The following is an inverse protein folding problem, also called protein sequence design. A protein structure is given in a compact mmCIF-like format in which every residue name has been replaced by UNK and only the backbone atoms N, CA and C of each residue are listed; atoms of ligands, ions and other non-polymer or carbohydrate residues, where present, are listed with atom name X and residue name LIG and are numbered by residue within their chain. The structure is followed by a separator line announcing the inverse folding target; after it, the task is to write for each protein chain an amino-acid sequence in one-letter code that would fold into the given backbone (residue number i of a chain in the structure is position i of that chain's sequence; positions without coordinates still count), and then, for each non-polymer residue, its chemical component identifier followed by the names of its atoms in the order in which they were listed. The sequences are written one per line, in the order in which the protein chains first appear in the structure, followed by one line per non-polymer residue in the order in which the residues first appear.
data_IF_075205821390
#
_entry.id   IF_075205821390
#
_cell.length_a   1.000
_cell.length_b   1.000
_cell.length_c   1.000
_cell.angle_alpha   90.00
_cell.angle_beta   90.00
_cell.angle_gamma   90.00
#
_symmetry.space_group_name_H-M   'P 1'
#
loop_
_entity.id
_entity.type
_entity.pdbx_description
1 polymer ?
2 polymer ?
3 non-polymer ?
4 non-polymer ?
5 water ?
#
# COMPACT_ATOMS: atom_id res chain seq x y z
N UNK A 30 17.78 22.18 6.07
CA UNK A 30 17.83 20.74 6.45
C UNK A 30 16.68 19.95 5.83
N UNK A 31 15.42 20.33 6.08
CA UNK A 31 14.27 19.62 5.45
C UNK A 31 14.37 19.69 3.91
N UNK A 32 14.72 20.84 3.38
CA UNK A 32 14.92 20.94 1.93
C UNK A 32 16.12 20.12 1.43
N UNK A 33 17.18 20.05 2.24
CA UNK A 33 18.32 19.24 1.91
C UNK A 33 17.97 17.75 1.89
N UNK A 34 17.24 17.31 2.88
CA UNK A 34 16.81 15.92 2.93
C UNK A 34 15.95 15.54 1.74
N UNK A 35 15.09 16.46 1.32
CA UNK A 35 14.25 16.23 0.17
C UNK A 35 15.10 16.05 -1.07
N UNK A 36 16.06 16.96 -1.22
CA UNK A 36 17.01 16.89 -2.28
C UNK A 36 17.80 15.53 -2.29
N UNK A 37 18.32 15.12 -1.13
CA UNK A 37 18.98 13.84 -1.03
C UNK A 37 18.06 12.66 -1.37
N UNK A 38 16.78 12.75 -0.99
CA UNK A 38 15.76 11.71 -1.32
C UNK A 38 15.57 11.67 -2.83
N UNK A 39 15.52 12.84 -3.44
CA UNK A 39 15.38 12.90 -4.87
C UNK A 39 16.63 12.35 -5.62
N UNK A 40 17.84 12.60 -5.10
CA UNK A 40 19.07 12.03 -5.71
C UNK A 40 19.11 10.52 -5.59
N UNK A 41 18.74 10.02 -4.41
CA UNK A 41 18.69 8.58 -4.16
C UNK A 41 17.64 7.96 -5.13
N UNK A 42 16.45 8.57 -5.27
CA UNK A 42 15.42 8.10 -6.23
C UNK A 42 15.97 8.04 -7.69
N UNK A 43 16.62 9.12 -8.14
CA UNK A 43 17.25 9.08 -9.45
C UNK A 43 18.29 7.91 -9.56
N UNK A 44 19.09 7.70 -8.52
CA UNK A 44 20.12 6.67 -8.55
C UNK A 44 19.55 5.30 -8.31
N UNK A 45 18.22 5.21 -8.05
CA UNK A 45 17.55 3.96 -7.73
C UNK A 45 18.12 3.28 -6.50
N UNK A 46 18.49 4.09 -5.52
CA UNK A 46 19.00 3.56 -4.26
C UNK A 46 17.90 3.83 -3.23
N UNK A 47 16.89 2.96 -3.29
CA UNK A 47 15.69 3.27 -2.52
C UNK A 47 15.86 3.18 -1.02
N UNK A 48 16.83 2.40 -0.53
CA UNK A 48 17.10 2.39 0.93
C UNK A 48 17.45 3.75 1.50
N UNK A 49 18.32 4.43 0.78
CA UNK A 49 18.74 5.76 1.12
C UNK A 49 17.65 6.76 0.98
N UNK A 50 16.77 6.58 -0.03
CA UNK A 50 15.64 7.50 -0.19
C UNK A 50 14.76 7.37 1.06
N UNK A 51 14.53 6.14 1.52
CA UNK A 51 13.78 5.87 2.76
C UNK A 51 14.43 6.62 3.98
N UNK A 52 15.73 6.48 4.15
CA UNK A 52 16.40 7.06 5.33
C UNK A 52 16.23 8.58 5.32
N UNK A 53 16.42 9.19 4.16
CA UNK A 53 16.23 10.66 4.01
C UNK A 53 14.79 11.06 4.34
N UNK A 54 13.79 10.34 3.81
CA UNK A 54 12.38 10.74 3.98
C UNK A 54 11.91 10.44 5.42
N UNK A 55 12.50 9.41 6.03
CA UNK A 55 12.19 9.08 7.41
C UNK A 55 12.64 10.19 8.35
N UNK A 56 13.77 10.81 8.03
CA UNK A 56 14.19 12.00 8.76
C UNK A 56 13.24 13.18 8.60
N UNK A 57 12.64 13.35 7.41
CA UNK A 57 11.66 14.41 7.22
C UNK A 57 10.46 14.09 8.09
N UNK A 58 10.00 12.85 8.03
CA UNK A 58 8.83 12.45 8.77
C UNK A 58 9.09 12.72 10.28
N UNK A 59 10.33 12.51 10.70
CA UNK A 59 10.68 12.61 12.11
C UNK A 59 10.68 14.05 12.61
N UNK A 60 10.48 15.03 11.74
CA UNK A 60 10.38 16.42 12.17
C UNK A 60 9.03 16.82 12.78
N UNK A 61 8.08 15.91 12.75
CA UNK A 61 6.76 16.13 13.40
C UNK A 61 5.97 17.34 12.84
N UNK A 62 6.12 17.60 11.54
CA UNK A 62 5.37 18.68 10.85
C UNK A 62 4.58 18.07 9.70
N UNK A 63 3.54 18.77 9.24
CA UNK A 63 2.75 18.31 8.08
C UNK A 63 3.71 18.22 6.84
N UNK A 64 3.77 17.06 6.19
CA UNK A 64 4.52 16.95 4.95
C UNK A 64 3.82 17.64 3.78
N UNK A 65 4.58 18.17 2.84
CA UNK A 65 3.96 18.67 1.65
C UNK A 65 3.50 17.45 0.82
N UNK A 66 2.69 17.67 -0.22
CA UNK A 66 2.30 16.64 -1.18
C UNK A 66 3.53 15.95 -1.76
N UNK A 67 4.55 16.73 -2.11
CA UNK A 67 5.78 16.19 -2.69
C UNK A 67 6.46 15.25 -1.69
N UNK A 68 6.65 15.71 -0.47
CA UNK A 68 7.29 14.91 0.59
C UNK A 68 6.52 13.62 0.90
N UNK A 69 5.17 13.72 1.00
CA UNK A 69 4.32 12.55 1.20
C UNK A 69 4.58 11.53 0.10
N UNK A 70 4.65 12.05 -1.12
CA UNK A 70 4.77 11.17 -2.26
C UNK A 70 6.15 10.54 -2.29
N UNK A 71 7.18 11.32 -1.99
CA UNK A 71 8.58 10.81 -1.93
C UNK A 71 8.72 9.71 -0.89
N UNK A 72 8.16 9.98 0.28
CA UNK A 72 8.14 8.97 1.32
C UNK A 72 7.43 7.71 0.90
N UNK A 73 6.29 7.86 0.25
CA UNK A 73 5.47 6.66 -0.09
C UNK A 73 6.19 5.84 -1.23
N UNK A 74 6.73 6.53 -2.23
CA UNK A 74 7.52 5.87 -3.29
C UNK A 74 8.71 5.15 -2.72
N UNK A 75 9.45 5.83 -1.84
CA UNK A 75 10.62 5.22 -1.21
C UNK A 75 10.24 3.87 -0.62
N UNK A 76 9.27 3.88 0.30
CA UNK A 76 8.92 2.62 0.95
C UNK A 76 8.24 1.66 -0.02
N UNK A 77 7.40 2.13 -0.93
CA UNK A 77 6.82 1.15 -1.85
C UNK A 77 7.90 0.43 -2.71
N UNK A 78 8.99 1.13 -3.06
CA UNK A 78 10.14 0.45 -3.79
C UNK A 78 10.86 -0.49 -2.89
N UNK A 79 11.10 -0.08 -1.64
CA UNK A 79 11.83 -0.94 -0.70
C UNK A 79 11.04 -2.19 -0.41
N UNK A 80 9.79 -2.03 0.02
CA UNK A 80 8.97 -3.23 0.27
C UNK A 80 8.66 -3.98 -1.03
N UNK A 81 8.50 -3.25 -2.14
CA UNK A 81 8.02 -3.91 -3.37
C UNK A 81 9.12 -4.86 -3.87
N UNK A 82 10.42 -4.48 -3.66
CA UNK A 82 11.50 -5.41 -4.00
C UNK A 82 11.37 -6.75 -3.27
N UNK A 83 11.08 -6.70 -1.96
CA UNK A 83 10.96 -7.94 -1.22
C UNK A 83 9.66 -8.65 -1.52
N UNK A 84 8.59 -7.89 -1.81
CA UNK A 84 7.35 -8.63 -2.15
C UNK A 84 7.56 -9.39 -3.46
N UNK A 85 8.24 -8.76 -4.42
CA UNK A 85 8.48 -9.43 -5.74
C UNK A 85 9.40 -10.66 -5.46
N UNK A 86 10.44 -10.51 -4.62
CA UNK A 86 11.30 -11.65 -4.26
C UNK A 86 10.48 -12.76 -3.60
N UNK A 87 9.67 -12.38 -2.61
CA UNK A 87 8.78 -13.32 -1.91
C UNK A 87 7.89 -14.12 -2.86
N UNK A 88 7.29 -13.43 -3.81
CA UNK A 88 6.39 -14.13 -4.70
C UNK A 88 7.16 -15.06 -5.64
N UNK A 89 8.38 -14.66 -6.05
CA UNK A 89 9.20 -15.57 -6.91
C UNK A 89 9.56 -16.81 -6.11
N UNK A 90 10.07 -16.61 -4.89
CA UNK A 90 10.54 -17.72 -4.08
C UNK A 90 9.35 -18.65 -3.73
N UNK A 91 8.19 -18.08 -3.39
CA UNK A 91 7.00 -18.88 -3.08
C UNK A 91 6.56 -19.69 -4.28
N UNK A 92 6.67 -19.14 -5.49
CA UNK A 92 6.29 -19.91 -6.66
C UNK A 92 7.28 -21.04 -6.89
N UNK A 93 8.55 -20.74 -6.67
CA UNK A 93 9.55 -21.80 -6.77
C UNK A 93 9.23 -22.90 -5.75
N UNK A 94 8.84 -22.47 -4.57
CA UNK A 94 8.51 -23.39 -3.54
C UNK A 94 7.32 -24.29 -3.98
N UNK A 95 6.30 -23.66 -4.58
CA UNK A 95 5.13 -24.39 -5.07
C UNK A 95 5.47 -25.42 -6.16
N UNK A 96 6.41 -25.07 -7.04
CA UNK A 96 6.88 -26.00 -8.09
C UNK A 96 7.55 -27.17 -7.41
N UNK A 97 8.42 -26.89 -6.46
CA UNK A 97 9.15 -27.97 -5.83
C UNK A 97 8.27 -28.91 -5.00
N UNK A 98 7.26 -28.37 -4.33
CA UNK A 98 6.28 -29.20 -3.61
C UNK A 98 5.63 -30.22 -4.54
N UNK A 99 5.36 -29.80 -5.78
CA UNK A 99 4.83 -30.68 -6.85
C UNK A 99 5.74 -31.75 -7.42
N UNK A 100 6.99 -31.76 -7.01
CA UNK A 100 7.97 -32.69 -7.50
C UNK A 100 8.62 -33.37 -6.30
N UNK A 101 8.22 -32.92 -5.12
CA UNK A 101 8.72 -33.46 -3.86
C UNK A 101 10.22 -33.50 -3.70
N UNK A 102 10.96 -32.48 -4.15
CA UNK A 102 12.38 -32.42 -3.79
C UNK A 102 12.55 -31.77 -2.43
N UNK A 103 12.75 -32.57 -1.36
CA UNK A 103 12.75 -32.07 0.04
C UNK A 103 14.05 -31.40 0.54
N UNK A 104 15.19 -31.83 0.00
CA UNK A 104 16.46 -31.11 0.18
C UNK A 104 16.24 -29.65 -0.36
N UNK A 105 15.72 -29.54 -1.57
CA UNK A 105 15.47 -28.23 -2.18
C UNK A 105 14.47 -27.42 -1.32
N UNK A 106 13.35 -28.06 -0.94
CA UNK A 106 12.32 -27.45 -0.10
C UNK A 106 12.87 -26.79 1.14
N UNK A 107 13.77 -27.49 1.83
CA UNK A 107 14.47 -26.96 2.97
C UNK A 107 15.10 -25.58 2.71
N UNK A 108 15.86 -25.48 1.63
CA UNK A 108 16.56 -24.24 1.35
C UNK A 108 15.61 -23.17 0.85
N UNK A 109 14.63 -23.56 0.04
CA UNK A 109 13.65 -22.57 -0.47
C UNK A 109 12.89 -21.96 0.75
N UNK A 110 12.43 -22.81 1.66
CA UNK A 110 11.67 -22.32 2.84
C UNK A 110 12.50 -21.49 3.76
N UNK A 111 13.77 -21.88 3.98
CA UNK A 111 14.63 -21.02 4.77
C UNK A 111 14.86 -19.65 4.08
N UNK A 112 14.98 -19.68 2.76
CA UNK A 112 15.16 -18.46 2.03
C UNK A 112 13.87 -17.58 2.05
N UNK A 113 12.71 -18.19 1.89
CA UNK A 113 11.46 -17.46 2.06
C UNK A 113 11.36 -16.77 3.42
N UNK A 114 11.78 -17.48 4.46
CA UNK A 114 11.58 -17.00 5.84
C UNK A 114 12.42 -15.78 6.06
N UNK A 115 13.60 -15.79 5.45
CA UNK A 115 14.50 -14.69 5.58
C UNK A 115 13.91 -13.45 4.90
N UNK A 116 13.32 -13.65 3.71
CA UNK A 116 12.67 -12.55 3.05
C UNK A 116 11.46 -12.05 3.85
N UNK A 117 10.72 -12.97 4.43
CA UNK A 117 9.63 -12.59 5.34
C UNK A 117 10.12 -11.76 6.50
N UNK A 118 11.23 -12.16 7.10
CA UNK A 118 11.82 -11.31 8.17
C UNK A 118 12.07 -9.88 7.69
N UNK A 119 12.68 -9.73 6.53
CA UNK A 119 12.87 -8.42 5.98
C UNK A 119 11.52 -7.68 5.73
N UNK A 120 10.52 -8.34 5.15
CA UNK A 120 9.22 -7.70 4.91
C UNK A 120 8.67 -7.23 6.25
N UNK A 121 8.77 -8.07 7.27
CA UNK A 121 8.24 -7.67 8.59
C UNK A 121 8.93 -6.43 9.12
N UNK A 122 10.26 -6.43 9.04
CA UNK A 122 11.03 -5.31 9.58
C UNK A 122 10.67 -4.06 8.82
N UNK A 123 10.57 -4.18 7.49
CA UNK A 123 10.27 -2.96 6.70
C UNK A 123 8.87 -2.43 7.02
N UNK A 124 7.89 -3.31 7.06
CA UNK A 124 6.50 -2.87 7.40
C UNK A 124 6.47 -2.26 8.78
N UNK A 126 8.82 -0.82 10.34
CA UNK A 126 9.49 0.48 10.30
C UNK A 126 8.54 1.62 9.85
N UNK A 127 7.88 1.48 8.72
CA UNK A 127 6.99 2.54 8.29
C UNK A 127 5.74 2.67 9.21
N UNK A 128 5.25 1.58 9.75
CA UNK A 128 4.06 1.56 10.60
C UNK A 128 4.40 2.33 11.88
N UNK A 129 5.67 2.25 12.33
CA UNK A 129 6.12 3.05 13.49
C UNK A 129 6.23 4.53 13.12
N UNK A 130 6.74 4.80 11.93
CA UNK A 130 6.84 6.19 11.48
C UNK A 130 5.44 6.80 11.33
N UNK A 131 4.50 5.99 10.85
CA UNK A 131 3.10 6.43 10.67
C UNK A 131 2.48 6.76 12.06
N UNK A 132 2.67 5.83 13.00
CA UNK A 132 2.06 5.97 14.34
C UNK A 132 2.72 7.04 15.20
N UNK A 133 4.05 7.17 15.10
CA UNK A 133 4.82 8.12 15.91
C UNK A 133 4.65 9.51 15.39
N UNK A 134 4.86 9.69 14.07
CA UNK A 134 5.17 10.95 13.47
C UNK A 134 4.05 11.41 12.52
N UNK A 135 3.72 10.56 11.54
CA UNK A 135 2.87 11.02 10.44
C UNK A 135 1.43 11.29 10.83
N UNK A 136 0.77 10.30 11.38
CA UNK A 136 -0.61 10.41 11.68
C UNK A 136 -0.81 11.50 12.78
N UNK A 137 -0.01 11.45 13.88
CA UNK A 137 -0.22 12.58 14.86
C UNK A 137 -0.08 14.01 14.32
N UNK A 138 0.81 14.22 13.36
CA UNK A 138 1.02 15.57 12.87
C UNK A 138 0.10 15.92 11.69
N UNK A 139 -0.72 14.98 11.24
CA UNK A 139 -1.47 15.20 9.98
C UNK A 139 -2.68 16.08 10.29
N UNK A 140 -2.91 17.13 9.57
CA UNK A 140 -4.04 17.97 9.93
C UNK A 140 -4.90 18.39 8.74
N UNK A 141 -4.73 17.73 7.60
CA UNK A 141 -5.65 17.95 6.48
C UNK A 141 -6.36 16.64 6.17
N UNK A 142 -7.58 16.73 5.66
CA UNK A 142 -8.32 15.55 5.24
C UNK A 142 -7.45 14.69 4.32
N UNK A 143 -6.80 15.29 3.32
CA UNK A 143 -6.03 14.53 2.35
C UNK A 143 -4.87 13.74 3.01
N UNK A 144 -4.12 14.40 3.88
CA UNK A 144 -3.00 13.72 4.49
C UNK A 144 -3.49 12.68 5.40
N UNK A 145 -4.57 12.91 6.19
CA UNK A 145 -5.07 11.85 7.05
C UNK A 145 -5.48 10.61 6.26
N UNK A 146 -6.16 10.80 5.12
CA UNK A 146 -6.55 9.63 4.33
C UNK A 146 -5.34 8.92 3.78
N UNK A 147 -4.38 9.70 3.29
CA UNK A 147 -3.16 9.10 2.72
C UNK A 147 -2.44 8.25 3.80
N UNK A 148 -2.28 8.78 5.00
CA UNK A 148 -1.53 8.02 5.99
C UNK A 148 -2.31 6.86 6.53
N UNK A 149 -3.62 7.02 6.75
CA UNK A 149 -4.37 5.82 7.16
C UNK A 149 -4.38 4.74 6.07
N UNK A 150 -4.53 5.17 4.82
CA UNK A 150 -4.51 4.17 3.75
C UNK A 150 -3.11 3.49 3.76
N UNK A 151 -2.05 4.24 3.89
CA UNK A 151 -0.74 3.65 4.00
C UNK A 151 -0.64 2.62 5.13
N UNK A 152 -1.19 2.99 6.29
CA UNK A 152 -1.21 2.02 7.38
C UNK A 152 -1.94 0.74 7.00
N UNK A 153 -3.08 0.94 6.33
CA UNK A 153 -3.86 -0.20 5.77
C UNK A 153 -2.98 -1.03 4.80
N UNK A 154 -2.26 -0.32 3.89
CA UNK A 154 -1.37 -1.06 2.91
C UNK A 154 -0.27 -1.86 3.62
N UNK A 155 0.36 -1.26 4.64
CA UNK A 155 1.48 -1.97 5.26
C UNK A 155 1.03 -3.15 6.14
N UNK A 156 -0.10 -3.02 6.81
CA UNK A 156 -0.65 -4.24 7.44
C UNK A 156 -1.09 -5.28 6.45
N UNK A 157 -1.67 -4.84 5.34
CA UNK A 157 -2.04 -5.75 4.33
C UNK A 157 -0.78 -6.49 3.78
N UNK A 158 0.35 -5.81 3.59
CA UNK A 158 1.56 -6.53 3.09
C UNK A 158 2.06 -7.53 4.12
N UNK A 159 1.90 -7.15 5.41
CA UNK A 159 2.14 -8.16 6.51
C UNK A 159 1.24 -9.34 6.37
N UNK A 160 -0.06 -9.07 6.15
CA UNK A 160 -1.07 -10.15 5.99
C UNK A 160 -0.77 -11.05 4.80
N UNK A 161 -0.13 -10.55 3.71
CA UNK A 161 0.05 -11.39 2.49
C UNK A 161 0.83 -12.61 2.80
N UNK A 162 1.82 -12.52 3.67
CA UNK A 162 2.59 -13.73 3.89
C UNK A 162 2.29 -14.37 5.25
N UNK A 163 1.56 -13.66 6.10
CA UNK A 163 1.26 -14.12 7.50
C UNK A 163 0.41 -15.40 7.47
N UNK A 164 0.58 -16.28 8.47
CA UNK A 164 -0.42 -17.35 8.65
C UNK A 164 -0.91 -17.23 10.09
N UNK A 165 -2.02 -17.87 10.36
CA UNK A 165 -2.46 -18.04 11.77
C UNK A 165 -2.85 -16.76 12.43
N UNK A 166 -2.39 -16.59 13.68
CA UNK A 166 -2.75 -15.40 14.46
C UNK A 166 -2.23 -14.12 13.82
N UNK A 167 -0.97 -14.12 13.42
CA UNK A 167 -0.30 -13.01 12.76
C UNK A 167 -1.20 -12.57 11.58
N UNK A 168 -1.70 -13.51 10.77
CA UNK A 168 -2.52 -13.11 9.63
C UNK A 168 -3.82 -12.39 10.09
N UNK A 169 -4.46 -12.97 11.12
CA UNK A 169 -5.66 -12.33 11.66
C UNK A 169 -5.34 -10.95 12.21
N UNK A 170 -4.27 -10.80 12.98
CA UNK A 170 -4.03 -9.50 13.57
C UNK A 170 -3.70 -8.46 12.47
N UNK A 171 -2.93 -8.88 11.48
CA UNK A 171 -2.54 -7.95 10.38
C UNK A 171 -3.82 -7.57 9.62
N UNK A 172 -4.66 -8.55 9.31
CA UNK A 172 -5.94 -8.28 8.61
C UNK A 172 -6.85 -7.36 9.37
N UNK A 173 -6.92 -7.54 10.72
CA UNK A 173 -7.76 -6.66 11.55
C UNK A 173 -7.16 -5.30 11.56
N UNK A 174 -5.84 -5.16 11.72
CA UNK A 174 -5.24 -3.82 11.80
C UNK A 174 -5.39 -3.12 10.45
N UNK A 175 -5.23 -3.91 9.38
CA UNK A 175 -5.39 -3.31 8.03
C UNK A 175 -6.84 -2.79 7.83
N UNK A 176 -7.82 -3.63 8.11
CA UNK A 176 -9.22 -3.28 8.04
C UNK A 176 -9.50 -1.98 8.83
N UNK A 177 -9.04 -1.92 10.10
CA UNK A 177 -9.28 -0.72 10.88
C UNK A 177 -8.72 0.53 10.25
N UNK A 178 -7.50 0.42 9.72
CA UNK A 178 -6.92 1.59 9.14
C UNK A 178 -7.66 1.98 7.85
N UNK A 179 -8.03 0.99 7.07
CA UNK A 179 -8.67 1.31 5.74
C UNK A 179 -10.10 1.90 6.03
N UNK A 180 -10.77 1.43 7.12
CA UNK A 180 -12.08 2.01 7.50
C UNK A 180 -11.88 3.41 7.98
N UNK A 181 -10.85 3.64 8.79
CA UNK A 181 -10.58 4.98 9.24
C UNK A 181 -10.30 5.90 8.05
N UNK A 182 -9.49 5.42 7.09
CA UNK A 182 -9.18 6.27 5.90
C UNK A 182 -10.51 6.50 5.12
N UNK A 183 -11.31 5.47 5.02
CA UNK A 183 -12.59 5.58 4.27
C UNK A 183 -13.56 6.56 4.90
N UNK A 184 -13.63 6.55 6.23
CA UNK A 184 -14.48 7.49 6.94
C UNK A 184 -14.09 8.93 6.60
N UNK A 185 -12.80 9.25 6.65
CA UNK A 185 -12.35 10.59 6.34
C UNK A 185 -12.56 10.91 4.84
N UNK A 186 -12.25 9.94 3.98
CA UNK A 186 -12.32 10.16 2.54
C UNK A 186 -13.76 10.42 2.14
N UNK A 187 -14.70 9.67 2.73
CA UNK A 187 -16.12 9.84 2.37
C UNK A 187 -16.66 11.20 2.76
N UNK A 188 -16.13 11.76 3.81
CA UNK A 188 -16.60 13.04 4.21
C UNK A 188 -15.78 14.18 3.64
N UNK A 189 -14.49 13.97 3.31
CA UNK A 189 -13.59 15.10 3.06
C UNK A 189 -13.10 15.21 1.62
N UNK A 190 -13.14 14.11 0.85
CA UNK A 190 -12.62 14.15 -0.52
C UNK A 190 -13.70 13.85 -1.55
N UNK A 191 -13.62 14.55 -2.69
CA UNK A 191 -14.50 14.14 -3.79
C UNK A 191 -14.25 12.73 -4.25
N UNK A 192 -15.28 12.08 -4.82
CA UNK A 192 -15.17 10.70 -5.21
C UNK A 192 -14.18 10.48 -6.34
N UNK A 193 -13.83 11.57 -7.04
CA UNK A 193 -12.80 11.44 -8.10
C UNK A 193 -11.39 11.68 -7.56
N UNK A 194 -11.25 12.01 -6.29
CA UNK A 194 -9.95 12.41 -5.81
C UNK A 194 -9.02 11.14 -5.93
N UNK A 195 -7.80 11.31 -6.39
CA UNK A 195 -6.92 10.16 -6.59
C UNK A 195 -6.59 9.41 -5.29
N UNK A 196 -6.53 10.12 -4.18
CA UNK A 196 -6.23 9.35 -2.92
C UNK A 196 -7.47 8.53 -2.51
N UNK A 197 -8.66 9.12 -2.69
CA UNK A 197 -9.89 8.41 -2.36
C UNK A 197 -10.02 7.22 -3.30
N UNK A 198 -9.76 7.41 -4.58
CA UNK A 198 -9.83 6.27 -5.54
C UNK A 198 -8.77 5.20 -5.21
N UNK A 199 -7.55 5.68 -4.94
CA UNK A 199 -6.41 4.80 -4.57
C UNK A 199 -6.78 3.99 -3.33
N UNK A 200 -7.44 4.67 -2.37
CA UNK A 200 -7.91 3.94 -1.18
C UNK A 200 -8.92 2.91 -1.59
N UNK A 201 -9.90 3.28 -2.42
CA UNK A 201 -10.89 2.27 -2.85
C UNK A 201 -10.27 1.07 -3.55
N UNK A 202 -9.32 1.37 -4.45
CA UNK A 202 -8.62 0.29 -5.15
C UNK A 202 -7.91 -0.63 -4.14
N UNK A 203 -7.11 -0.09 -3.21
CA UNK A 203 -6.37 -0.96 -2.35
C UNK A 203 -7.25 -1.67 -1.35
N UNK A 204 -8.28 -0.97 -0.82
CA UNK A 204 -9.20 -1.65 0.12
C UNK A 204 -9.96 -2.73 -0.59
N UNK A 205 -10.29 -2.54 -1.86
CA UNK A 205 -10.95 -3.64 -2.58
C UNK A 205 -9.98 -4.81 -2.74
N UNK A 206 -8.70 -4.53 -3.04
CA UNK A 206 -7.71 -5.62 -3.12
C UNK A 206 -7.63 -6.39 -1.78
N UNK A 207 -7.65 -5.63 -0.70
CA UNK A 207 -7.64 -6.16 0.66
C UNK A 207 -8.82 -7.15 0.84
N UNK A 208 -10.02 -6.71 0.46
CA UNK A 208 -11.17 -7.63 0.61
C UNK A 208 -11.01 -8.88 -0.23
N UNK A 209 -10.50 -8.69 -1.46
CA UNK A 209 -10.23 -9.80 -2.36
C UNK A 209 -9.16 -10.74 -1.86
N UNK A 210 -7.95 -10.20 -1.64
CA UNK A 210 -6.74 -11.02 -1.42
C UNK A 210 -6.56 -11.44 0.00
N UNK A 211 -7.02 -10.63 0.95
CA UNK A 211 -6.82 -10.98 2.38
C UNK A 211 -8.12 -11.60 3.02
N UNK A 212 -9.26 -10.93 2.86
CA UNK A 212 -10.53 -11.40 3.43
C UNK A 212 -11.22 -12.43 2.58
N UNK A 213 -10.62 -12.76 1.44
CA UNK A 213 -11.21 -13.71 0.54
C UNK A 213 -12.68 -13.38 0.29
N UNK A 214 -12.95 -12.20 -0.20
CA UNK A 214 -14.34 -11.81 -0.35
C UNK A 214 -14.50 -11.16 -1.70
N UNK A 215 -14.65 -11.97 -2.76
CA UNK A 215 -14.76 -11.35 -4.08
C UNK A 215 -16.00 -10.49 -4.19
N UNK A 216 -17.10 -10.85 -3.47
CA UNK A 216 -18.33 -10.09 -3.60
C UNK A 216 -18.14 -8.68 -2.98
N UNK A 217 -17.58 -8.60 -1.79
CA UNK A 217 -17.38 -7.31 -1.15
C UNK A 217 -16.33 -6.48 -1.95
N UNK A 218 -15.31 -7.18 -2.48
CA UNK A 218 -14.23 -6.48 -3.26
C UNK A 218 -14.89 -5.81 -4.49
N UNK A 219 -15.73 -6.58 -5.16
CA UNK A 219 -16.44 -6.08 -6.36
C UNK A 219 -17.34 -4.93 -6.04
N UNK A 220 -18.13 -5.03 -4.96
CA UNK A 220 -19.00 -3.91 -4.55
C UNK A 220 -18.29 -2.65 -4.22
N UNK A 221 -17.21 -2.78 -3.44
CA UNK A 221 -16.45 -1.59 -3.10
C UNK A 221 -15.85 -0.97 -4.36
N UNK A 222 -15.28 -1.78 -5.24
CA UNK A 222 -14.58 -1.23 -6.40
C UNK A 222 -15.62 -0.60 -7.34
N UNK A 223 -16.74 -1.31 -7.47
CA UNK A 223 -17.79 -0.84 -8.40
C UNK A 223 -18.38 0.42 -7.85
N UNK A 224 -18.66 0.46 -6.55
CA UNK A 224 -19.20 1.69 -5.95
C UNK A 224 -18.27 2.85 -6.16
N UNK A 225 -16.97 2.64 -5.88
CA UNK A 225 -16.02 3.75 -6.01
C UNK A 225 -16.01 4.27 -7.48
N UNK A 226 -16.04 3.36 -8.40
CA UNK A 226 -15.92 3.68 -9.82
C UNK A 226 -17.19 4.45 -10.21
N UNK A 227 -18.37 3.91 -9.87
CA UNK A 227 -19.71 4.59 -10.16
C UNK A 227 -19.82 5.96 -9.55
N UNK A 228 -19.37 6.12 -8.28
CA UNK A 228 -19.43 7.44 -7.61
C UNK A 228 -18.56 8.49 -8.26
N UNK A 229 -17.40 8.06 -8.77
CA UNK A 229 -16.53 9.00 -9.47
C UNK A 229 -17.19 9.34 -10.82
N UNK A 230 -17.66 8.32 -11.52
CA UNK A 230 -18.35 8.55 -12.89
C UNK A 230 -19.49 9.57 -12.67
N UNK A 231 -20.26 9.40 -11.59
CA UNK A 231 -21.33 10.36 -11.25
C UNK A 231 -20.87 11.78 -11.02
N UNK A 232 -19.62 12.00 -10.64
CA UNK A 232 -19.20 13.32 -10.26
C UNK A 232 -17.93 13.77 -11.04
N UNK A 233 -17.85 13.42 -12.31
CA UNK A 233 -16.65 13.66 -13.09
C UNK A 233 -16.30 15.12 -13.20
N UNK A 234 -17.26 16.00 -12.92
CA UNK A 234 -17.03 17.44 -12.80
C UNK A 234 -16.12 17.84 -11.63
N UNK A 235 -15.90 16.90 -10.70
CA UNK A 235 -15.03 17.13 -9.56
C UNK A 235 -13.57 16.77 -9.96
N UNK A 236 -13.37 16.25 -11.15
CA UNK A 236 -11.99 15.95 -11.58
C UNK A 236 -11.12 17.21 -11.57
N UNK A 237 -9.97 17.14 -10.90
CA UNK A 237 -9.02 18.24 -10.72
C UNK A 237 -7.99 18.26 -11.86
N UNK A 238 -7.69 19.49 -12.29
CA UNK A 238 -6.59 19.76 -13.19
C UNK A 238 -5.29 19.08 -12.72
N UNK A 239 -5.01 19.12 -11.41
CA UNK A 239 -3.78 18.59 -10.85
C UNK A 239 -3.65 17.05 -11.02
N UNK A 240 -4.76 16.33 -11.15
CA UNK A 240 -4.69 14.84 -10.90
C UNK A 240 -5.70 14.07 -11.74
N UNK A 241 -6.28 14.70 -12.75
CA UNK A 241 -7.13 13.93 -13.64
C UNK A 241 -6.41 12.75 -14.29
N UNK A 242 -5.11 12.83 -14.57
CA UNK A 242 -4.43 11.62 -15.14
C UNK A 242 -4.31 10.56 -14.04
N UNK A 243 -4.04 11.00 -12.82
CA UNK A 243 -3.96 10.01 -11.70
C UNK A 243 -5.33 9.35 -11.47
N UNK A 244 -6.37 10.16 -11.40
CA UNK A 244 -7.76 9.57 -11.26
C UNK A 244 -8.12 8.61 -12.37
N UNK A 245 -7.85 8.98 -13.61
CA UNK A 245 -8.15 8.12 -14.73
C UNK A 245 -7.41 6.81 -14.72
N UNK A 246 -6.16 6.87 -14.25
CA UNK A 246 -5.42 5.64 -14.19
C UNK A 246 -6.03 4.75 -13.12
N UNK A 247 -6.33 5.30 -11.94
CA UNK A 247 -6.89 4.44 -10.86
C UNK A 247 -8.24 3.86 -11.32
N UNK A 248 -9.05 4.68 -11.97
CA UNK A 248 -10.37 4.18 -12.40
C UNK A 248 -10.19 3.05 -13.39
N UNK A 249 -9.17 3.14 -14.23
CA UNK A 249 -8.89 2.02 -15.15
C UNK A 249 -8.44 0.78 -14.37
N UNK A 250 -7.68 0.98 -13.29
CA UNK A 250 -7.29 -0.18 -12.49
C UNK A 250 -8.48 -0.80 -11.79
N UNK A 251 -9.38 0.06 -11.28
CA UNK A 251 -10.59 -0.47 -10.64
C UNK A 251 -11.33 -1.34 -11.65
N UNK A 252 -11.40 -0.85 -12.88
CA UNK A 252 -12.02 -1.65 -13.96
C UNK A 252 -11.25 -2.92 -14.28
N UNK A 253 -9.91 -2.86 -14.37
CA UNK A 253 -9.09 -4.05 -14.65
C UNK A 253 -9.27 -5.12 -13.55
N UNK A 254 -9.30 -4.68 -12.27
CA UNK A 254 -9.63 -5.64 -11.22
C UNK A 254 -10.98 -6.30 -11.36
N UNK A 255 -12.01 -5.49 -11.63
CA UNK A 255 -13.35 -6.02 -11.77
C UNK A 255 -13.39 -7.04 -12.90
N UNK A 256 -12.54 -6.84 -13.92
CA UNK A 256 -12.41 -7.74 -15.06
C UNK A 256 -11.81 -9.02 -14.54
N UNK A 257 -10.62 -8.89 -13.98
CA UNK A 257 -9.91 -9.99 -13.32
C UNK A 257 -10.79 -10.81 -12.33
N UNK A 258 -11.69 -10.15 -11.61
CA UNK A 258 -12.45 -10.79 -10.55
C UNK A 258 -13.85 -11.33 -10.92
N UNK A 259 -14.38 -10.95 -12.10
CA UNK A 259 -15.66 -11.48 -12.58
C UNK A 259 -15.51 -12.22 -13.92
N UNK B 3 -1.64 -10.82 -7.72
CA UNK B 3 -2.04 -10.57 -9.15
C UNK B 3 -3.17 -9.52 -9.39
N UNK B 4 -4.01 -9.19 -8.38
CA UNK B 4 -4.87 -7.98 -8.49
C UNK B 4 -3.97 -6.75 -8.63
N UNK B 5 -4.52 -5.64 -9.16
CA UNK B 5 -3.74 -4.42 -9.26
C UNK B 5 -4.00 -3.57 -8.09
N UNK B 7 -2.69 0.23 -6.10
CA UNK B 7 -2.30 1.54 -6.52
C UNK B 7 -0.76 1.58 -6.93
N UNK B 8 -0.43 2.08 -8.15
CA UNK B 8 0.96 1.98 -8.62
C UNK B 8 1.80 3.11 -7.99
N UNK B 9 3.12 3.14 -8.21
CA UNK B 9 3.96 4.13 -7.52
C UNK B 9 5.17 4.44 -8.40
#
# INVERSE_FOLDING_TARGET
MSYHHHHHHDYDIPTTENLYFQGAMGSMDDREDLVYQAKLAEQAERYDEMVESMKKVAGMDVELTVEERNLLSVAYKNVIGARRASWRIISSIEQKEENKGGEDKLKMIREYRQMVETELKLICXDILDVLDKHLIPAANTGESKVFYYKMKGDYHRYLAEFATGNDRKEAAENSLVAYKAASDIAMTELPPTHPIRLGLALNFSVFYYEILNSPDRACRLAKAAFDDAIAELDTLSEESYKDSTLIMQLLRDNLTLWTSD
MIRSFXEPFGRDLL
#
